data_IF_277368333389
#
_entry.id   IF_277368333389
#
_cell.length_a   1.000
_cell.length_b   1.000
_cell.length_c   1.000
_cell.angle_alpha   90.00
_cell.angle_beta   90.00
_cell.angle_gamma   90.00
#
_symmetry.space_group_name_H-M   'P 1'
#
loop_
_entity.id
_entity.type
_entity.pdbx_description
1 polymer ?
#
# COMPACT_ATOMS: atom_id res chain seq x y z
N UNK A 1 -2.62 12.24 -30.67
CA UNK A 1 -3.45 10.65 -29.55
C UNK A 1 -2.70 9.91 -30.66
N UNK A 2 -1.44 9.17 -31.11
CA UNK A 2 -0.87 8.29 -31.70
C UNK A 2 0.27 7.76 -31.30
N UNK A 3 0.95 8.49 -30.42
CA UNK A 3 2.17 8.18 -29.56
C UNK A 3 2.59 7.57 -28.55
N UNK A 4 1.67 7.11 -27.62
CA UNK A 4 1.50 6.54 -25.99
C UNK A 4 1.04 5.20 -25.66
N UNK A 5 1.56 4.38 -26.83
CA UNK A 5 1.29 2.87 -27.26
C UNK A 5 2.66 1.56 -27.36
N UNK A 6 3.39 2.51 -28.30
CA UNK A 6 4.58 1.66 -28.86
C UNK A 6 5.43 1.29 -27.34
N UNK A 7 5.46 1.80 -26.44
CA UNK A 7 6.27 1.46 -25.34
C UNK A 7 6.41 0.02 -24.67
N UNK A 8 5.20 -0.52 -24.67
CA UNK A 8 4.50 -1.67 -23.46
C UNK A 8 5.22 -2.74 -24.18
N UNK A 9 6.21 -2.43 -25.16
CA UNK A 9 7.21 -3.71 -25.49
C UNK A 9 8.54 -3.91 -25.58
N UNK A 10 9.15 -2.92 -24.30
CA UNK A 10 10.58 -3.12 -24.29
C UNK A 10 10.83 -2.73 -23.15
N UNK A 11 11.51 -3.65 -22.26
CA UNK A 11 12.34 -4.20 -21.48
C UNK A 11 12.23 -5.76 -20.87
N UNK A 12 12.37 -6.70 -21.89
CA UNK A 12 12.00 -7.81 -21.25
C UNK A 12 13.72 -8.20 -20.71
N UNK A 13 14.00 -8.27 -19.48
CA UNK A 13 15.11 -9.59 -18.81
C UNK A 13 15.32 -10.86 -19.89
N UNK A 14 16.36 -10.47 -20.80
CA UNK A 14 15.79 -12.48 -21.13
C UNK A 14 16.56 -13.36 -20.41
N UNK A 15 15.78 -13.74 -20.24
CA UNK A 15 15.56 -15.74 -19.26
C UNK A 15 16.94 -16.22 -20.00
N UNK A 16 17.80 -16.55 -19.48
CA UNK A 16 18.97 -17.66 -19.73
C UNK A 16 18.69 -18.57 -19.76
N UNK A 17 17.61 -19.81 -20.32
CA UNK A 17 17.07 -20.87 -20.37
C UNK A 17 16.75 -21.38 -21.61
N UNK A 18 15.81 -23.13 -21.90
CA UNK A 18 15.74 -23.63 -22.36
C UNK A 18 14.80 -23.97 -22.27
N UNK A 19 13.33 -24.47 -23.09
CA UNK A 19 12.71 -25.15 -22.93
C UNK A 19 12.71 -26.59 -23.30
N UNK A 20 12.53 -27.78 -22.49
CA UNK A 20 13.06 -28.95 -22.88
C UNK A 20 12.10 -30.39 -23.49
N UNK A 21 11.07 -29.73 -22.89
CA UNK A 21 9.85 -31.14 -23.19
C UNK A 21 8.30 -29.99 -23.00
N UNK A 22 7.24 -30.28 -24.05
CA UNK A 22 6.20 -29.81 -23.75
C UNK A 22 5.08 -31.23 -23.51
N UNK A 23 3.99 -31.36 -22.99
CA UNK A 23 3.06 -32.10 -22.78
C UNK A 23 2.00 -31.76 -22.37
N UNK A 24 1.25 -32.21 -23.47
CA UNK A 24 -0.41 -31.87 -23.56
C UNK A 24 -1.25 -32.95 -22.47
N UNK A 25 -2.04 -32.09 -21.67
CA UNK A 25 -3.30 -32.77 -20.69
C UNK A 25 -4.46 -32.15 -21.52
N UNK A 26 -5.39 -32.62 -20.62
CA UNK A 26 -6.72 -32.02 -21.07
C UNK A 26 -7.02 -30.97 -21.25
N UNK A 27 -6.77 -30.51 -20.13
CA UNK A 27 -7.25 -28.58 -19.94
C UNK A 27 -5.57 -27.73 -19.90
N UNK A 28 -4.56 -28.40 -19.92
CA UNK A 28 -3.44 -27.93 -19.58
C UNK A 28 -2.25 -28.22 -20.41
N UNK A 29 -1.29 -27.84 -20.50
CA UNK A 29 0.12 -28.13 -20.70
C UNK A 29 1.07 -28.16 -19.81
N UNK A 30 2.01 -29.30 -19.75
CA UNK A 30 3.30 -29.40 -19.01
C UNK A 30 4.60 -28.92 -19.80
N UNK A 31 5.31 -27.45 -19.18
CA UNK A 31 6.54 -27.17 -19.36
C UNK A 31 7.88 -27.48 -18.79
N UNK A 32 8.63 -28.52 -19.08
CA UNK A 32 9.90 -28.63 -18.74
C UNK A 32 11.01 -27.92 -18.89
N UNK A 33 11.53 -26.63 -18.10
CA UNK A 33 12.48 -25.47 -18.02
C UNK A 33 13.69 -26.27 -17.52
N UNK A 34 14.98 -25.73 -18.20
CA UNK A 34 16.17 -25.74 -17.64
C UNK A 34 16.69 -24.09 -17.62
N UNK A 35 17.11 -23.34 -16.78
CA UNK A 35 17.23 -21.82 -16.30
C UNK A 35 18.85 -22.18 -15.68
N UNK A 36 19.53 -21.37 -15.90
CA UNK A 36 20.78 -21.19 -15.15
C UNK A 36 20.96 -20.35 -14.21
N UNK A 37 19.91 -19.36 -13.83
CA UNK A 37 19.80 -19.02 -12.07
C UNK A 37 19.98 -19.52 -10.80
N UNK A 38 19.55 -20.96 -11.11
CA UNK A 38 19.33 -21.76 -9.88
C UNK A 38 20.78 -22.63 -9.33
N UNK A 39 20.82 -22.47 -8.33
CA UNK A 39 22.25 -22.96 -7.48
C UNK A 39 22.29 -24.56 -7.39
N UNK A 40 21.07 -25.26 -8.36
CA UNK A 40 21.16 -26.33 -8.85
C UNK A 40 20.93 -25.90 -10.47
N UNK A 41 21.68 -26.55 -11.60
CA UNK A 41 21.18 -26.92 -12.63
C UNK A 41 20.10 -28.10 -12.95
N UNK A 42 18.87 -27.81 -12.25
CA UNK A 42 17.85 -29.04 -12.63
C UNK A 42 16.75 -28.26 -13.28
N UNK A 43 16.20 -29.35 -13.89
CA UNK A 43 14.71 -29.14 -14.62
C UNK A 43 13.99 -29.20 -13.51
N UNK A 44 12.93 -27.93 -14.08
CA UNK A 44 11.59 -27.75 -13.08
C UNK A 44 10.66 -27.94 -13.90
N UNK A 45 9.17 -28.30 -13.62
CA UNK A 45 8.44 -28.56 -14.35
C UNK A 45 7.16 -27.15 -14.18
N UNK A 46 6.26 -26.73 -15.41
CA UNK A 46 5.13 -25.90 -14.55
C UNK A 46 3.95 -26.31 -15.47
N UNK A 47 2.80 -25.92 -15.02
CA UNK A 47 1.99 -26.32 -15.64
C UNK A 47 0.68 -25.04 -15.71
N UNK A 48 0.56 -25.09 -17.39
CA UNK A 48 0.04 -23.70 -17.56
C UNK A 48 -1.30 -24.48 -18.19
N UNK A 49 -2.53 -23.43 -17.92
CA UNK A 49 -3.88 -23.66 -18.22
C UNK A 49 -3.95 -23.57 -19.52
N UNK A 50 -4.79 -24.32 -20.53
CA UNK A 50 -4.81 -24.24 -22.12
C UNK A 50 -5.46 -22.46 -22.46
N UNK A 51 -6.54 -22.44 -21.62
CA UNK A 51 -7.40 -20.93 -21.72
C UNK A 51 -6.57 -19.92 -21.34
N UNK A 52 -5.22 -20.32 -20.47
CA UNK A 52 -4.67 -19.26 -20.12
C UNK A 52 -3.63 -18.90 -21.10
N UNK A 53 -3.10 -19.80 -21.59
CA UNK A 53 -2.06 -19.75 -23.11
C UNK A 53 -3.08 -19.05 -24.05
N UNK A 54 -4.18 -19.39 -24.24
CA UNK A 54 -4.77 -19.18 -25.51
C UNK A 54 -5.72 -17.86 -25.32
N UNK A 55 -5.86 -17.32 -23.86
CA UNK A 55 -5.94 -15.98 -23.48
C UNK A 55 -4.94 -14.81 -23.68
N UNK A 56 -3.93 -15.32 -23.58
CA UNK A 56 -2.60 -14.60 -24.09
C UNK A 56 -2.18 -14.43 -24.93
N UNK A 57 -2.52 -15.38 -26.26
CA UNK A 57 -1.80 -14.95 -27.61
C UNK A 57 -2.20 -13.77 -28.08
N UNK A 58 -0.81 -13.39 -28.80
CA UNK A 58 -0.64 -12.39 -29.57
C UNK A 58 -0.88 -12.30 -31.01
N UNK A 59 -1.61 -13.32 -31.11
CA UNK A 59 -1.41 -13.29 -32.67
C UNK A 59 -2.34 -12.77 -33.57
N UNK A 60 -2.43 -12.11 -34.92
CA UNK A 60 -2.87 -11.03 -35.71
C UNK A 60 -4.60 -11.46 -35.45
N UNK A 61 -5.00 -12.65 -34.94
CA UNK A 61 -6.40 -12.96 -34.75
C UNK A 61 -6.98 -12.99 -33.42
N UNK A 62 -5.85 -12.68 -32.66
CA UNK A 62 -5.99 -12.66 -31.66
C UNK A 62 -6.06 -10.94 -30.36
N UNK A 63 -5.45 -10.54 -31.24
CA UNK A 63 -4.87 -8.94 -30.99
C UNK A 63 -5.37 -8.04 -32.16
N UNK A 64 -5.67 -6.80 -31.97
CA UNK A 64 -5.58 -5.84 -33.13
C UNK A 64 -4.28 -4.98 -33.07
N UNK A 65 -4.08 -4.92 -34.94
CA UNK A 65 -2.47 -5.30 -34.92
C UNK A 65 -1.88 -3.93 -34.70
N UNK A 66 -2.77 -2.79 -34.43
CA UNK A 66 -2.87 -1.09 -34.37
C UNK A 66 -2.59 -0.87 -32.60
N UNK A 67 -3.74 -1.54 -32.12
CA UNK A 67 -3.89 -0.70 -30.61
C UNK A 67 -3.01 -1.96 -29.31
N UNK A 68 -3.13 -3.28 -29.79
CA UNK A 68 -2.66 -4.69 -29.34
C UNK A 68 -3.84 -5.13 -28.50
N UNK A 69 -5.09 -4.28 -28.85
CA UNK A 69 -6.35 -4.95 -27.61
C UNK A 69 -6.33 -6.04 -28.15
N UNK A 70 -7.30 -6.91 -27.21
CA UNK A 70 -8.25 -8.11 -27.42
C UNK A 70 -8.98 -8.38 -28.29
N UNK A 71 -9.38 -8.72 -29.33
CA UNK A 71 -10.31 -9.35 -30.36
C UNK A 71 -11.49 -9.90 -29.72
N UNK A 72 -11.13 -10.88 -28.71
CA UNK A 72 -12.13 -11.86 -28.04
C UNK A 72 -12.65 -11.72 -26.40
N UNK A 73 -13.19 -11.95 -25.98
CA UNK A 73 -13.14 -11.93 -24.59
C UNK A 73 -13.07 -13.58 -23.90
N UNK A 74 -12.36 -13.77 -22.59
CA UNK A 74 -11.97 -14.71 -21.90
C UNK A 74 -13.22 -16.28 -22.09
N UNK A 75 -14.82 -15.24 -21.53
CA UNK A 75 -15.56 -15.99 -21.65
C UNK A 75 -15.81 -16.83 -22.92
N UNK A 76 -16.13 -16.09 -24.40
CA UNK A 76 -15.82 -16.31 -25.57
C UNK A 76 -15.04 -17.68 -25.75
N UNK A 77 -13.80 -17.94 -25.41
CA UNK A 77 -12.83 -18.68 -25.29
C UNK A 77 -13.43 -20.26 -24.46
N UNK A 78 -13.68 -19.78 -23.30
CA UNK A 78 -14.05 -20.70 -21.97
C UNK A 78 -15.42 -21.38 -23.00
N UNK A 79 -16.70 -21.30 -23.23
CA UNK A 79 -17.60 -21.44 -24.15
C UNK A 79 -17.10 -22.80 -24.99
N UNK A 80 -16.28 -22.22 -26.14
CA UNK A 80 -16.19 -23.29 -27.10
C UNK A 80 -14.70 -23.66 -26.46
N UNK A 81 -14.37 -25.31 -26.31
CA UNK A 81 -13.39 -26.11 -26.53
C UNK A 81 -12.31 -26.07 -27.12
N UNK A 82 -12.83 -26.00 -28.48
CA UNK A 82 -12.16 -25.75 -29.89
C UNK A 82 -10.94 -24.72 -29.66
N UNK A 83 -11.14 -23.46 -29.16
CA UNK A 83 -9.76 -22.86 -28.90
C UNK A 83 -9.01 -23.06 -28.04
N UNK A 84 -9.21 -24.09 -27.21
CA UNK A 84 -8.39 -23.90 -26.23
C UNK A 84 -7.72 -25.31 -25.82
N UNK A 85 -8.10 -26.48 -27.07
CA UNK A 85 -7.90 -27.32 -27.12
C UNK A 85 -6.26 -27.55 -28.28
N UNK A 86 -5.12 -27.87 -27.89
CA UNK A 86 -4.10 -28.04 -28.63
C UNK A 86 -4.25 -29.01 -30.06
N UNK A 87 -3.62 -28.19 -31.15
CA UNK A 87 -3.68 -29.36 -32.09
C UNK A 87 -2.06 -29.99 -32.50
N UNK A 88 -1.06 -28.64 -31.92
CA UNK A 88 0.15 -28.94 -32.52
C UNK A 88 0.99 -28.40 -31.18
N UNK A 89 2.15 -28.84 -30.72
CA UNK A 89 2.88 -27.98 -29.81
C UNK A 89 4.47 -28.58 -30.61
N UNK A 90 4.97 -27.33 -30.87
CA UNK A 90 6.25 -27.30 -31.46
C UNK A 90 7.42 -26.48 -30.48
N UNK A 91 8.54 -26.84 -29.76
CA UNK A 91 9.18 -26.07 -29.39
C UNK A 91 10.54 -25.69 -30.32
N UNK A 92 10.81 -24.06 -30.50
CA UNK A 92 11.74 -24.21 -31.35
C UNK A 92 13.30 -24.41 -31.46
N UNK A 93 13.93 -24.37 -32.91
CA UNK A 93 15.22 -25.31 -32.87
C UNK A 93 15.88 -25.25 -31.41
N UNK A 94 15.88 -23.79 -30.89
CA UNK A 94 16.75 -23.30 -30.16
C UNK A 94 16.52 -23.63 -28.22
N UNK A 95 15.26 -23.52 -28.20
CA UNK A 95 14.35 -24.21 -26.73
C UNK A 95 13.77 -22.63 -26.07
N UNK A 96 13.69 -21.88 -27.12
CA UNK A 96 13.46 -20.18 -26.42
C UNK A 96 12.69 -20.06 -26.81
N UNK A 97 12.05 -20.60 -27.21
CA UNK A 97 10.43 -20.37 -27.73
C UNK A 97 9.15 -21.79 -28.19
N UNK A 98 7.87 -22.13 -27.68
CA UNK A 98 6.98 -23.04 -28.38
C UNK A 98 5.76 -22.33 -28.93
N UNK A 99 5.92 -22.64 -30.13
CA UNK A 99 4.74 -22.53 -31.16
C UNK A 99 3.14 -23.65 -30.85
N UNK A 100 2.23 -23.10 -30.39
CA UNK A 100 1.05 -23.69 -30.33
C UNK A 100 0.11 -23.60 -31.48
N UNK A 101 -0.23 -24.28 -31.98
CA UNK A 101 -1.45 -24.39 -33.37
C UNK A 101 -2.60 -24.83 -32.24
N UNK A 102 -3.83 -24.05 -32.15
CA UNK A 102 -4.89 -24.50 -31.49
C UNK A 102 -5.89 -25.39 -32.88
N UNK A 103 -6.91 -26.00 -32.20
CA UNK A 103 -8.27 -26.55 -33.22
C UNK A 103 -9.36 -25.49 -33.82
N UNK A 104 -9.01 -24.77 -32.91
CA UNK A 104 -9.73 -23.63 -33.79
C UNK A 104 -8.85 -22.91 -34.82
N UNK A 105 -7.85 -23.00 -35.35
CA UNK A 105 -6.92 -23.12 -36.48
C UNK A 105 -5.84 -21.16 -36.16
N UNK A 106 -6.27 -21.05 -34.73
CA UNK A 106 -5.19 -20.11 -34.85
C UNK A 106 -3.96 -20.68 -34.05
N UNK A 107 -2.87 -19.92 -34.10
CA UNK A 107 -1.40 -19.97 -33.61
C UNK A 107 -0.54 -19.10 -32.73
N UNK A 108 0.24 -19.41 -32.00
CA UNK A 108 0.74 -18.18 -31.30
C UNK A 108 1.93 -18.79 -31.21
N UNK A 109 3.15 -18.17 -30.91
CA UNK A 109 4.65 -18.39 -30.76
C UNK A 109 5.29 -18.05 -29.16
N UNK A 110 5.12 -18.70 -27.80
CA UNK A 110 5.31 -18.27 -26.87
C UNK A 110 7.22 -18.05 -26.27
N UNK A 111 7.51 -16.63 -26.18
CA UNK A 111 8.59 -16.75 -25.81
C UNK A 111 8.70 -16.85 -24.02
N UNK A 112 10.06 -18.20 -24.13
CA UNK A 112 10.48 -18.54 -23.26
C UNK A 112 10.63 -17.44 -21.40
N UNK A 113 10.66 -16.20 -22.03
CA UNK A 113 10.33 -15.21 -21.39
C UNK A 113 8.97 -14.73 -20.93
N UNK A 114 8.25 -15.10 -21.44
CA UNK A 114 6.47 -14.59 -20.94
C UNK A 114 6.54 -16.63 -20.48
N UNK A 115 6.94 -17.32 -20.85
CA UNK A 115 6.31 -18.05 -19.85
C UNK A 115 7.07 -18.05 -18.47
N UNK A 116 8.20 -17.86 -18.43
CA UNK A 116 9.16 -18.20 -17.11
C UNK A 116 8.60 -16.87 -16.32
N UNK A 117 8.01 -15.61 -16.57
CA UNK A 117 7.30 -14.25 -15.94
C UNK A 117 6.00 -14.68 -15.59
N UNK A 118 4.88 -15.79 -16.44
CA UNK A 118 3.89 -16.56 -15.87
C UNK A 118 3.92 -17.45 -15.28
N UNK A 119 4.44 -18.38 -14.67
CA UNK A 119 4.85 -19.92 -14.51
C UNK A 119 4.50 -20.15 -13.66
N UNK A 120 3.85 -19.81 -12.52
CA UNK A 120 2.84 -19.91 -11.53
C UNK A 120 3.42 -20.97 -10.59
N UNK A 121 3.86 -20.30 -9.50
CA UNK A 121 4.68 -21.14 -8.34
C UNK A 121 4.63 -20.34 -6.78
N UNK A 122 4.34 -20.77 -5.74
CA UNK A 122 4.81 -20.70 -4.83
C UNK A 122 5.63 -20.37 -4.09
N UNK A 123 5.80 -18.93 -5.18
CA UNK A 123 7.38 -17.82 -4.67
C UNK A 123 6.65 -16.82 -5.60
N UNK A 124 6.16 -15.22 -4.83
CA UNK A 124 5.85 -14.36 -5.65
C UNK A 124 6.08 -14.30 -6.52
N UNK A 125 5.55 -14.16 -7.92
CA UNK A 125 6.07 -14.68 -9.26
C UNK A 125 6.80 -13.04 -9.77
N UNK A 126 7.71 -13.07 -10.38
CA UNK A 126 8.45 -12.54 -11.01
C UNK A 126 7.35 -11.28 -11.50
N UNK A 127 6.13 -11.94 -12.53
CA UNK A 127 5.14 -10.91 -12.80
C UNK A 127 4.36 -10.02 -12.23
N UNK A 128 3.54 -10.91 -10.04
CA UNK A 128 3.43 -10.17 -9.51
C UNK A 128 4.22 -8.68 -8.94
N UNK A 129 5.98 -9.43 -8.70
CA UNK A 129 6.63 -8.35 -8.13
C UNK A 129 7.06 -7.57 -9.36
N UNK A 130 6.83 -7.33 -10.53
CA UNK A 130 6.92 -6.61 -11.70
C UNK A 130 6.30 -5.41 -11.62
N UNK A 131 4.85 -5.66 -11.01
CA UNK A 131 3.52 -4.62 -10.24
C UNK A 131 3.96 -3.89 -9.67
N UNK A 132 5.02 -4.16 -8.62
CA UNK A 132 5.71 -3.26 -7.59
C UNK A 132 7.01 -3.01 -7.69
N UNK A 133 7.39 -1.86 -6.35
CA UNK A 133 8.96 -1.51 -6.79
C UNK A 133 9.86 -2.74 -6.97
N UNK A 134 11.33 -2.78 -7.02
CA UNK A 134 11.70 -3.84 -6.91
C UNK A 134 12.12 -3.40 -5.13
N UNK A 135 12.26 -2.59 -4.69
CA UNK A 135 12.88 -2.28 -3.15
C UNK A 135 11.34 -2.49 -2.51
N UNK A 136 11.41 -2.81 -1.20
CA UNK A 136 10.87 -3.47 -0.37
C UNK A 136 10.37 -2.53 0.93
N UNK A 137 9.14 -2.68 1.17
CA UNK A 137 9.05 -1.76 2.61
C UNK A 137 9.83 -2.28 3.83
N UNK A 138 10.37 -1.66 4.34
CA UNK A 138 11.84 -2.22 5.32
C UNK A 138 10.80 -1.94 6.82
N UNK A 139 9.94 -2.91 7.50
CA UNK A 139 9.54 -2.37 9.27
C UNK A 139 10.23 -2.47 10.14
N UNK A 140 10.21 -1.04 10.39
CA UNK A 140 11.44 -0.05 11.61
C UNK A 140 10.43 -0.52 12.82
N UNK A 141 11.54 0.07 13.96
CA UNK A 141 11.15 0.81 14.83
C UNK A 141 12.54 2.03 15.05
N UNK A 142 12.49 2.55 16.10
CA UNK A 142 13.11 3.63 16.47
C UNK A 142 14.53 3.31 16.22
N UNK A 143 15.16 2.38 16.52
CA UNK A 143 16.65 1.88 16.44
C UNK A 143 16.85 1.32 15.22
N UNK A 144 16.12 0.71 14.48
CA UNK A 144 16.66 0.26 12.77
C UNK A 144 16.03 1.83 12.01
N UNK A 145 15.23 2.74 12.15
CA UNK A 145 15.15 3.65 11.68
C UNK A 145 16.03 4.77 11.76
N UNK A 146 16.70 4.77 12.81
CA UNK A 146 17.98 5.70 13.23
C UNK A 146 19.19 4.72 12.36
N UNK A 147 19.11 3.52 12.13
CA UNK A 147 20.26 3.10 11.51
C UNK A 147 20.50 3.59 9.86
N UNK A 148 19.21 4.02 9.76
CA UNK A 148 18.67 4.58 8.11
C UNK A 148 19.07 6.15 7.48
N UNK A 149 19.39 6.41 8.73
CA UNK A 149 19.36 8.46 9.33
C UNK A 149 20.15 9.19 7.71
N UNK A 150 21.28 8.09 7.26
CA UNK A 150 22.13 9.13 6.48
C UNK A 150 21.44 9.26 4.70
N UNK A 151 20.64 8.34 4.89
CA UNK A 151 19.25 8.48 3.48
C UNK A 151 18.00 9.36 3.39
N UNK A 152 17.84 9.39 4.69
CA UNK A 152 16.17 10.14 5.14
C UNK A 152 16.11 11.34 4.64
N UNK A 153 16.98 12.34 4.63
CA UNK A 153 17.33 13.13 4.16
C UNK A 153 17.45 13.79 2.84
N UNK A 154 16.92 14.92 1.91
CA UNK A 154 16.90 15.03 0.07
C UNK A 154 17.28 16.65 0.40
N UNK A 155 18.07 17.32 0.01
CA UNK A 155 18.23 18.50 -0.37
C UNK A 155 17.19 18.66 -1.59
N UNK A 156 16.31 20.22 -1.20
CA UNK A 156 15.17 20.28 -2.68
C UNK A 156 15.90 20.62 -3.74
N UNK A 157 16.75 21.35 -3.73
CA UNK A 157 17.66 21.63 -5.40
C UNK A 157 17.73 20.15 -5.76
N UNK A 158 18.57 19.40 -5.23
CA UNK A 158 18.54 18.03 -5.91
C UNK A 158 17.33 17.08 -5.88
N UNK A 159 16.63 17.43 -5.36
CA UNK A 159 15.36 16.51 -5.48
C UNK A 159 14.44 16.86 -6.57
N UNK A 160 14.36 18.54 -6.69
CA UNK A 160 13.77 19.37 -8.19
C UNK A 160 14.12 18.57 -9.19
N UNK A 161 15.51 18.74 -8.96
CA UNK A 161 16.69 19.21 -10.38
C UNK A 161 17.28 18.09 -10.96
N UNK A 162 17.23 16.88 -9.56
CA UNK A 162 18.53 15.26 -10.24
C UNK A 162 17.06 14.80 -10.20
N UNK A 163 16.97 13.45 -11.38
CA UNK A 163 16.04 12.30 -11.12
C UNK A 163 16.72 11.26 -10.42
N UNK A 164 18.03 11.03 -9.92
CA UNK A 164 18.82 10.11 -9.44
C UNK A 164 18.01 10.28 -8.25
N UNK A 165 18.76 11.24 -7.37
CA UNK A 165 18.20 12.17 -6.01
C UNK A 165 16.67 11.67 -5.99
N UNK A 166 15.99 12.73 -6.42
CA UNK A 166 14.26 11.82 -7.05
C UNK A 166 14.12 10.63 -6.26
N UNK A 167 14.68 9.61 -7.32
CA UNK A 167 14.43 8.21 -7.40
C UNK A 167 15.18 7.95 -5.61
N UNK A 168 16.53 7.95 -5.23
CA UNK A 168 17.09 7.77 -4.22
C UNK A 168 15.78 8.11 -3.17
N UNK A 169 15.29 9.04 -3.18
CA UNK A 169 14.09 10.24 -1.99
C UNK A 169 12.80 9.20 -1.72
N UNK A 170 12.34 8.36 -3.31
CA UNK A 170 11.18 7.86 -3.49
C UNK A 170 11.73 6.28 -2.71
N UNK A 171 13.05 5.85 -3.18
CA UNK A 171 13.04 4.27 -2.93
C UNK A 171 13.20 4.86 -0.98
N UNK A 172 13.87 5.59 -0.25
CA UNK A 172 13.52 5.99 1.05
C UNK A 172 12.04 5.74 1.60
N UNK A 173 11.57 6.68 0.71
CA UNK A 173 9.99 6.95 1.45
C UNK A 173 9.03 5.26 1.08
N UNK A 174 9.38 4.50 -0.05
CA UNK A 174 9.04 2.90 -0.08
C UNK A 174 9.21 2.01 0.85
N UNK A 175 10.45 2.49 1.55
CA UNK A 175 10.92 1.48 2.39
C UNK A 175 10.20 1.53 3.69
N UNK A 176 11.04 2.99 4.00
CA UNK A 176 10.08 3.50 5.19
C UNK A 176 8.80 4.41 5.93
N UNK A 177 8.67 4.62 4.45
CA UNK A 177 7.24 5.37 4.74
C UNK A 177 7.48 6.89 4.84
N UNK A 178 8.71 7.58 5.27
CA UNK A 178 9.10 8.92 5.69
C UNK A 178 10.47 9.04 4.80
N UNK A 179 10.53 10.46 4.08
CA UNK A 179 11.42 11.17 3.86
C UNK A 179 11.53 13.03 4.42
N UNK A 180 12.58 13.15 4.29
CA UNK A 180 12.43 14.44 4.66
C UNK A 180 13.27 15.51 3.73
N UNK A 181 13.14 16.55 2.97
CA UNK A 181 13.31 17.24 2.22
C UNK A 181 13.84 18.88 3.23
N UNK A 182 14.81 19.16 2.84
CA UNK A 182 16.17 19.75 3.70
C UNK A 182 16.13 20.91 2.83
N UNK A 183 16.45 22.50 3.20
CA UNK A 183 17.03 23.55 2.52
C UNK A 183 15.57 24.58 1.08
N UNK A 184 14.51 24.10 1.72
CA UNK A 184 13.65 24.90 1.04
C UNK A 184 13.67 26.16 0.83
N UNK A 185 13.71 26.61 -0.48
CA UNK A 185 13.81 28.19 -0.66
C UNK A 185 13.12 29.36 0.07
N UNK A 186 13.70 30.02 1.41
CA UNK A 186 13.25 30.65 2.12
C UNK A 186 12.41 31.83 1.44
N UNK A 187 12.38 32.36 0.77
CA UNK A 187 11.84 33.74 0.06
C UNK A 187 10.71 33.28 -0.60
N UNK A 188 10.25 31.81 -0.93
CA UNK A 188 9.30 31.06 -1.03
C UNK A 188 8.37 30.62 -0.25
N UNK A 189 9.25 30.27 0.62
CA UNK A 189 8.39 29.52 1.69
C UNK A 189 6.86 29.80 2.42
N UNK A 190 6.23 30.76 2.39
CA UNK A 190 5.65 31.58 2.06
C UNK A 190 4.67 31.54 0.72
N UNK A 191 4.72 31.01 0.50
CA UNK A 191 4.14 30.95 -1.11
C UNK A 191 3.74 29.24 -1.04
N UNK A 192 2.03 29.17 -1.58
CA UNK A 192 1.70 28.09 -1.48
C UNK A 192 1.91 27.01 -2.73
N UNK A 193 2.68 27.73 -4.16
CA UNK A 193 3.04 27.15 -5.23
C UNK A 193 3.94 26.23 -4.99
N UNK A 194 5.03 26.65 -3.71
CA UNK A 194 5.89 25.98 -3.33
C UNK A 194 5.66 24.16 -3.00
N UNK A 195 5.27 24.24 -2.22
CA UNK A 195 4.33 23.03 -2.11
C UNK A 195 3.98 22.19 -2.82
N UNK A 196 2.97 23.04 -4.02
CA UNK A 196 2.98 22.28 -4.76
C UNK A 196 3.36 21.84 -6.00
N UNK A 197 4.25 22.52 -6.21
CA UNK A 197 5.66 22.17 -7.15
C UNK A 197 6.33 20.91 -6.85
N UNK A 198 6.54 20.82 -5.03
CA UNK A 198 7.16 19.67 -4.71
C UNK A 198 6.42 18.09 -4.67
N UNK A 199 5.07 18.57 -4.47
CA UNK A 199 4.46 17.21 -4.74
C UNK A 199 4.14 17.11 -6.35
N UNK A 200 4.09 17.71 -7.29
CA UNK A 200 4.17 17.63 -8.41
C UNK A 200 5.26 16.72 -9.01
N UNK A 201 6.27 17.01 -8.54
CA UNK A 201 7.45 16.49 -8.83
C UNK A 201 6.93 15.04 -8.63
N UNK A 202 6.61 14.68 -7.85
CA UNK A 202 5.91 13.00 -7.94
C UNK A 202 5.24 12.85 -9.12
N UNK A 203 3.78 13.31 -8.21
CA UNK A 203 2.55 13.53 -9.11
C UNK A 203 1.86 14.49 -8.59
N UNK A 204 0.34 14.02 -9.44
CA UNK A 204 -0.50 15.60 -9.45
C UNK A 204 -1.47 15.22 -7.58
N UNK A 205 -0.76 16.57 -7.39
CA UNK A 205 -1.75 16.93 -6.03
C UNK A 205 -3.31 16.87 -5.74
N UNK A 206 -4.10 15.98 -4.85
CA UNK A 206 -4.62 15.44 -4.48
C UNK A 206 -5.86 16.44 -3.85
N UNK A 207 -6.82 17.29 -4.38
CA UNK A 207 -7.80 18.36 -3.96
C UNK A 207 -8.38 17.46 -2.98
N UNK A 208 -8.70 17.92 -1.76
CA UNK A 208 -9.70 17.82 -0.83
C UNK A 208 -10.50 18.88 -0.33
N UNK A 209 -11.05 18.26 1.08
CA UNK A 209 -12.07 19.29 1.60
C UNK A 209 -11.70 20.58 1.72
N UNK A 210 -10.10 20.41 2.20
CA UNK A 210 -9.24 21.29 2.56
C UNK A 210 -8.72 21.87 1.72
N UNK A 211 -8.96 21.62 0.04
CA UNK A 211 -8.20 22.51 -0.74
C UNK A 211 -6.90 21.47 -1.79
N UNK A 212 -6.73 22.27 -2.34
CA UNK A 212 -4.90 21.41 -2.74
C UNK A 212 -4.18 21.87 -1.63
N UNK A 213 -3.78 22.72 -1.23
CA UNK A 213 -3.03 22.82 -0.12
C UNK A 213 -3.76 23.55 0.98
N UNK A 214 -3.61 23.39 2.41
CA UNK A 214 -3.93 23.95 3.59
C UNK A 214 -2.99 24.28 4.51
N UNK A 215 -3.49 25.92 5.38
CA UNK A 215 -2.44 26.06 6.62
C UNK A 215 -2.63 25.51 7.80
N UNK A 216 -1.73 24.90 8.72
CA UNK A 216 -1.92 24.66 10.03
C UNK A 216 -0.93 25.60 10.88
N UNK A 217 -1.80 26.74 10.96
CA UNK A 217 -1.59 27.90 12.03
C UNK A 217 -1.82 27.54 13.11
N UNK A 218 -1.11 27.81 14.54
CA UNK A 218 -1.11 28.10 15.62
C UNK A 218 -1.67 29.07 16.16
N UNK A 219 -1.83 30.54 15.56
CA UNK A 219 -1.89 31.80 15.40
C UNK A 219 -3.33 32.07 14.91
N UNK A 220 -4.21 31.36 14.50
CA UNK A 220 -5.46 31.53 13.57
C UNK A 220 -6.12 30.66 14.66
N UNK A 221 -7.47 30.82 15.08
CA UNK A 221 -8.46 30.42 15.51
C UNK A 221 -9.27 29.61 14.41
N UNK A 222 -8.33 28.47 13.49
CA UNK A 222 -9.30 27.59 12.50
C UNK A 222 -9.95 26.29 13.31
N UNK A 223 -11.10 26.66 13.81
CA UNK A 223 -12.43 25.39 14.54
C UNK A 223 -13.01 24.56 13.32
N UNK A 224 -11.37 24.23 11.98
CA UNK A 224 -11.84 23.29 11.41
C UNK A 224 -11.05 22.12 11.86
N UNK A 225 -10.12 21.84 12.50
CA UNK A 225 -9.47 20.83 12.64
C UNK A 225 -8.45 20.58 14.26
N UNK A 226 -8.65 20.13 15.04
CA UNK A 226 -7.65 19.70 16.33
C UNK A 226 -6.16 20.34 16.05
N UNK A 227 -5.61 19.90 15.05
CA UNK A 227 -4.24 20.12 14.62
C UNK A 227 -3.88 21.40 14.26
N UNK A 228 -4.53 22.38 14.68
CA UNK A 228 -4.63 23.91 14.42
C UNK A 228 -4.64 24.39 15.93
N UNK A 229 -4.26 23.39 16.87
CA UNK A 229 -4.77 23.94 18.52
C UNK A 229 -3.41 23.45 18.83
N UNK A 230 -3.17 24.10 20.09
CA UNK A 230 -2.06 23.58 20.90
C UNK A 230 -1.63 22.56 21.70
N UNK A 231 -3.20 21.99 21.95
CA UNK A 231 -3.35 20.57 22.68
C UNK A 231 -2.69 19.23 21.53
N UNK A 232 -2.06 18.12 22.34
CA UNK A 232 -1.74 17.08 21.88
C UNK A 232 -2.96 16.24 21.25
N UNK A 233 -1.71 15.94 19.76
CA UNK A 233 -2.64 15.42 18.50
C UNK A 233 -2.20 14.01 18.87
N UNK A 234 -3.26 12.95 19.25
CA UNK A 234 -2.57 11.36 19.39
C UNK A 234 -2.46 10.68 18.01
N UNK A 235 -1.93 9.35 18.12
CA UNK A 235 -1.14 8.92 16.94
C UNK A 235 -2.56 8.44 16.06
N UNK A 236 -2.47 9.43 14.91
CA UNK A 236 -3.06 8.83 13.56
C UNK A 236 -2.84 8.93 12.41
N UNK A 237 -3.81 8.97 11.24
CA UNK A 237 -3.66 8.70 9.91
C UNK A 237 -4.94 10.01 9.46
N UNK A 238 -4.93 10.70 8.33
CA UNK A 238 -5.44 11.55 7.86
C UNK A 238 -6.64 10.73 7.25
N UNK A 239 -7.99 12.20 7.20
CA UNK A 239 -8.52 11.67 6.26
C UNK A 239 -9.46 10.25 5.69
N UNK A 240 -9.11 9.34 7.12
CA UNK A 240 -9.98 7.83 7.40
C UNK A 240 -11.41 7.77 7.07
N UNK A 241 -12.16 9.21 6.90
CA UNK A 241 -13.42 9.36 6.73
C UNK A 241 -13.94 9.48 5.44
N UNK A 242 -12.63 9.55 4.41
CA UNK A 242 -12.71 9.38 2.54
C UNK A 242 -12.85 7.82 2.56
N UNK A 243 -13.50 7.59 1.20
CA UNK A 243 -13.75 6.10 0.65
C UNK A 243 -12.25 5.80 -0.20
N UNK A 244 -11.54 6.86 -0.83
CA UNK A 244 -10.15 6.91 -1.12
C UNK A 244 -9.74 7.54 -0.22
N UNK A 245 -8.79 7.28 1.26
CA UNK A 245 -7.75 7.52 1.24
C UNK A 245 -6.55 7.86 0.93
N UNK A 246 -6.26 9.36 1.05
CA UNK A 246 -4.71 9.63 0.29
C UNK A 246 -3.82 9.07 0.48
N UNK A 247 -2.72 8.45 -0.36
CA UNK A 247 -1.15 7.44 0.10
C UNK A 247 -0.45 8.39 0.71
N UNK A 248 -0.12 9.43 0.07
CA UNK A 248 0.80 10.53 0.79
C UNK A 248 0.28 11.71 1.15
N UNK A 249 0.64 12.15 2.14
CA UNK A 249 1.08 13.65 2.95
C UNK A 249 2.00 14.18 2.97
N UNK A 250 2.49 15.32 2.61
CA UNK A 250 3.47 16.17 2.90
C UNK A 250 3.46 17.49 3.82
N UNK A 251 3.90 17.61 4.32
CA UNK A 251 4.32 18.43 5.65
C UNK A 251 5.45 19.69 5.69
N UNK A 252 4.79 20.86 5.26
CA UNK A 252 6.21 22.20 4.67
C UNK A 252 6.09 22.65 6.00
N UNK A 253 7.13 22.74 6.53
CA UNK A 253 7.62 23.70 7.98
C UNK A 253 7.54 24.79 7.21
N UNK A 254 7.04 25.94 7.55
CA UNK A 254 7.48 27.23 7.21
C UNK A 254 8.26 28.41 8.58
N UNK A 255 7.21 27.96 9.46
CA UNK A 255 7.73 28.49 10.92
C UNK A 255 7.74 27.36 12.14
N UNK A 256 8.71 27.27 12.50
CA UNK A 256 8.36 26.16 13.89
C UNK A 256 9.18 26.80 15.18
N UNK A 257 8.62 28.29 15.56
CA UNK A 257 9.37 28.94 16.60
C UNK A 257 9.02 28.31 18.09
N UNK A 258 8.11 27.21 18.30
CA UNK A 258 7.41 26.93 19.51
C UNK A 258 8.09 26.51 20.26
N UNK A 259 8.16 26.24 21.87
CA UNK A 259 8.95 25.70 22.61
C UNK A 259 7.73 24.18 22.31
N UNK A 260 8.45 22.85 22.22
CA UNK A 260 7.49 21.83 21.56
C UNK A 260 7.34 21.21 20.85
N UNK A 261 5.93 20.91 20.59
CA UNK A 261 5.26 20.67 19.36
C UNK A 261 6.35 19.52 17.99
N UNK A 262 7.24 18.79 18.89
CA UNK A 262 7.87 17.63 18.29
C UNK A 262 7.13 16.56 17.66
N UNK A 263 7.07 16.38 16.38
CA UNK A 263 6.51 15.26 15.73
C UNK A 263 6.93 13.94 15.73
N UNK A 264 6.26 13.10 16.11
CA UNK A 264 6.09 11.67 16.40
C UNK A 264 5.88 11.13 15.16
N UNK A 265 6.37 9.82 14.48
CA UNK A 265 6.15 8.89 13.75
C UNK A 265 6.69 7.20 14.18
N UNK A 266 5.38 6.59 13.82
CA UNK A 266 5.03 5.00 14.33
C UNK A 266 4.95 4.34 13.10
N UNK A 267 5.80 3.21 12.79
CA UNK A 267 5.06 2.29 11.42
C UNK A 267 4.14 1.54 11.78
N UNK A 268 3.10 1.41 11.92
CA UNK A 268 1.89 0.39 11.52
C UNK A 268 2.57 -0.76 11.20
N UNK A 269 2.98 -0.48 10.09
CA UNK A 269 3.42 -2.03 10.43
C UNK A 269 4.39 -3.23 10.84
N UNK A 270 5.29 -1.96 11.70
CA UNK A 270 5.65 -3.08 12.95
C UNK A 270 5.09 -3.01 13.93
N UNK A 271 3.53 -2.12 14.32
CA UNK A 271 2.40 -3.06 14.94
C UNK A 271 1.74 -3.91 14.80
N UNK A 272 1.69 -3.79 13.75
CA UNK A 272 0.68 -4.84 13.60
C UNK A 272 1.34 -6.46 13.42
N UNK A 273 2.73 -6.47 12.94
CA UNK A 273 3.17 -7.78 13.24
C UNK A 273 4.21 -7.95 14.49
N UNK A 274 3.70 -6.87 15.28
CA UNK A 274 4.17 -6.85 17.26
C UNK A 274 2.85 -7.64 17.36
N UNK A 275 1.73 -7.14 17.40
CA UNK A 275 0.14 -7.80 17.86
C UNK A 275 0.24 -9.18 17.21
N UNK A 276 -0.03 -9.44 15.90
CA UNK A 276 -0.17 -10.73 15.71
C UNK A 276 1.18 -11.91 16.15
N UNK A 277 2.39 -11.63 16.04
CA UNK A 277 3.05 -12.04 16.89
C UNK A 277 2.61 -12.49 18.52
N UNK A 278 1.99 -11.71 19.20
CA UNK A 278 2.19 -11.57 20.60
C UNK A 278 0.53 -12.06 20.70
N UNK A 279 -0.37 -12.09 19.69
CA UNK A 279 -1.45 -12.45 20.06
C UNK A 279 -2.34 -12.21 18.44
N UNK A 280 -2.78 -13.53 18.09
CA UNK A 280 -3.05 -13.44 16.38
C UNK A 280 -4.14 -13.41 16.43
N UNK A 281 -5.12 -13.95 17.45
CA UNK A 281 -6.83 -13.84 17.37
C UNK A 281 -7.46 -12.00 17.80
N UNK A 282 -6.42 -11.65 18.36
CA UNK A 282 -6.79 -9.91 18.54
C UNK A 282 -6.11 -9.04 17.19
N UNK A 283 -5.07 -9.81 16.35
CA UNK A 283 -5.13 -9.45 15.10
C UNK A 283 -5.60 -9.31 14.32
N UNK A 284 -6.76 -10.66 14.28
CA UNK A 284 -7.41 -11.22 13.11
C UNK A 284 -8.80 -10.39 13.85
N UNK A 285 -9.14 -9.82 14.85
CA UNK A 285 -10.28 -9.25 15.03
C UNK A 285 -10.06 -7.49 14.67
N UNK A 286 -8.81 -6.81 14.35
CA UNK A 286 -8.34 -5.51 14.24
C UNK A 286 -8.77 -5.78 12.48
N UNK A 287 -8.22 -6.86 11.98
CA UNK A 287 -8.78 -6.95 10.45
C UNK A 287 -10.40 -6.88 9.93
N UNK A 288 -11.26 -7.58 10.70
CA UNK A 288 -12.17 -7.48 10.68
C UNK A 288 -13.46 -6.90 11.39
N UNK A 289 -13.04 -5.77 12.19
CA UNK A 289 -14.60 -5.25 13.04
C UNK A 289 -13.98 -3.81 12.55
N UNK A 290 -15.17 -3.35 11.44
CA UNK A 290 -14.99 -2.38 11.17
C UNK A 290 -15.10 -1.18 12.66
N UNK A 291 -14.04 0.16 12.08
CA UNK A 291 -13.68 1.43 12.69
C UNK A 291 -14.44 2.81 12.01
N UNK A 292 -15.47 2.83 12.50
CA UNK A 292 -16.25 4.34 11.62
C UNK A 292 -15.74 5.59 12.28
N UNK A 293 -15.27 5.96 10.77
CA UNK A 293 -14.94 7.57 10.82
C UNK A 293 -15.89 8.33 10.14
N UNK A 294 -16.32 9.55 10.60
CA UNK A 294 -16.96 10.26 10.54
C UNK A 294 -16.32 11.93 10.31
N UNK A 295 -16.97 13.15 9.13
CA UNK A 295 -16.38 14.36 9.39
C UNK A 295 -17.79 14.93 8.92
N UNK A 296 -17.79 15.99 9.49
CA UNK A 296 -19.40 16.90 9.38
C UNK A 296 -19.04 18.54 9.76
N UNK A 297 -18.60 19.30 8.88
CA UNK A 297 -18.78 20.74 8.77
C UNK A 297 -19.76 21.18 7.74
N UNK A 298 -20.13 22.33 7.94
CA UNK A 298 -20.52 22.90 6.65
C UNK A 298 -21.71 22.17 6.00
N UNK A 299 -21.65 22.03 4.52
CA UNK A 299 -22.54 21.16 4.02
C UNK A 299 -21.63 19.55 3.55
N UNK A 300 -20.76 19.59 4.19
CA UNK A 300 -19.79 18.30 3.92
C UNK A 300 -20.06 17.49 4.78
N UNK A 301 -20.58 16.33 4.54
CA UNK A 301 -20.79 14.80 5.27
C UNK A 301 -19.99 13.53 4.53
N UNK A 302 -19.11 13.61 5.19
CA UNK A 302 -18.01 12.20 5.28
C UNK A 302 -18.32 11.05 6.19
N UNK A 303 -18.61 9.80 6.06
CA UNK A 303 -18.47 8.78 6.53
C UNK A 303 -17.89 7.70 5.75
N UNK A 304 -17.08 6.74 6.55
CA UNK A 304 -16.20 5.38 5.97
C UNK A 304 -16.19 4.76 6.98
N UNK A 305 -16.55 2.97 7.28
CA UNK A 305 -15.93 2.16 7.83
C UNK A 305 -14.88 1.37 7.35
N UNK A 306 -14.19 1.60 8.26
CA UNK A 306 -12.57 0.42 7.78
C UNK A 306 -12.02 -0.38 9.08
N UNK A 307 -11.22 -1.53 9.26
CA UNK A 307 -11.02 -2.06 9.78
C UNK A 307 -9.40 -1.25 10.38
N UNK A 308 -8.78 -1.67 11.46
CA UNK A 308 -7.28 -1.38 11.76
C UNK A 308 -5.99 -1.33 10.50
N UNK A 309 -6.16 -2.79 10.41
CA UNK A 309 -5.67 -3.53 9.22
C UNK A 309 -6.32 -3.99 8.39
N UNK A 310 -5.37 -3.50 6.96
CA UNK A 310 -5.90 -4.45 5.80
C UNK A 310 -4.87 -4.42 5.01
N UNK A 311 -5.04 -6.15 4.44
CA UNK A 311 -4.23 -7.07 4.21
C UNK A 311 -4.25 -6.70 2.17
N UNK A 312 -2.96 -7.62 2.16
CA UNK A 312 -3.20 -8.02 0.52
C UNK A 312 -3.51 -9.49 0.23
N UNK A 313 -3.96 -10.10 -0.80
CA UNK A 313 -4.11 -11.12 -0.91
C UNK A 313 -3.42 -12.22 -0.18
N UNK A 314 -3.76 -12.94 0.40
CA UNK A 314 -2.63 -14.49 1.15
C UNK A 314 -1.91 -15.37 -0.03
N UNK A 315 -0.87 -15.11 -0.32
CA UNK A 315 -0.05 -16.17 -1.20
C UNK A 315 0.95 -16.97 0.04
N UNK A 316 1.68 -17.39 -0.32
CA UNK A 316 2.61 -18.39 -0.03
C UNK A 316 3.84 -17.40 0.39
N UNK A 317 4.10 -16.31 -0.21
CA UNK A 317 5.39 -15.75 -0.14
C UNK A 317 4.77 -14.45 0.67
N UNK A 318 3.84 -14.13 0.90
CA UNK A 318 3.47 -13.30 2.12
C UNK A 318 3.21 -13.64 3.35
N UNK A 319 2.94 -15.31 3.85
CA UNK A 319 2.71 -15.52 4.77
C UNK A 319 3.76 -16.08 5.73
N UNK A 320 5.16 -15.82 4.56
CA UNK A 320 6.36 -16.36 5.51
C UNK A 320 6.42 -15.05 6.90
N UNK A 321 6.86 -15.15 7.58
CA UNK A 321 7.67 -14.17 8.71
C UNK A 321 8.63 -13.19 8.10
N UNK A 322 9.34 -13.99 7.60
CA UNK A 322 10.99 -13.22 6.44
C UNK A 322 10.06 -12.05 5.25
N UNK A 323 8.91 -12.41 5.07
CA UNK A 323 8.27 -11.09 3.97
C UNK A 323 7.12 -10.37 4.63
N UNK A 324 6.80 -10.41 5.87
CA UNK A 324 6.08 -9.80 6.59
C UNK A 324 5.32 -8.56 6.14
N UNK A 325 6.37 -7.90 5.77
CA UNK A 325 5.92 -6.64 5.06
C UNK A 325 5.16 -6.61 3.92
N UNK A 326 4.89 -7.54 3.34
CA UNK A 326 3.95 -7.94 2.06
C UNK A 326 2.61 -8.25 2.70
N UNK A 327 2.60 -8.48 3.68
CA UNK A 327 0.80 -8.69 4.15
C UNK A 327 0.20 -7.71 4.82
N UNK A 328 0.62 -6.89 5.33
CA UNK A 328 -0.49 -5.45 5.59
C UNK A 328 0.07 -4.75 4.24
N UNK A 329 -0.70 -4.31 3.89
CA UNK A 329 -1.59 -3.54 3.00
C UNK A 329 -1.86 -2.16 3.43
N UNK A 330 -2.43 -1.73 4.21
CA UNK A 330 -2.47 -0.41 5.45
C UNK A 330 -3.18 -0.64 6.41
N UNK A 331 -2.62 0.44 6.91
CA UNK A 331 -3.37 0.36 8.46
C UNK A 331 -4.49 1.90 8.58
N UNK A 332 -5.21 1.88 9.04
CA UNK A 332 -6.59 3.00 9.41
C UNK A 332 -6.75 3.47 10.63
N UNK A 333 -6.13 4.15 11.30
CA UNK A 333 -6.32 4.17 13.08
C UNK A 333 -6.71 6.00 13.09
N UNK A 334 -7.14 6.75 13.44
CA UNK A 334 -7.66 7.95 13.58
C UNK A 334 -9.08 8.60 14.41
N UNK A 335 -8.48 8.21 16.23
CA UNK A 335 -9.49 8.68 16.69
C UNK A 335 -10.32 9.96 17.14
N UNK A 336 -9.33 11.11 16.41
CA UNK A 336 -10.20 12.51 16.52
C UNK A 336 -11.14 12.69 15.55
N UNK A 337 -11.45 11.13 14.39
CA UNK A 337 -12.26 11.18 13.45
C UNK A 337 -13.20 10.19 14.15
N UNK A 338 -13.13 9.41 14.68
CA UNK A 338 -13.77 8.03 15.10
C UNK A 338 -15.56 8.06 15.59
N UNK A 339 -15.94 7.41 14.80
CA UNK A 339 -17.34 7.63 15.11
C UNK A 339 -17.83 6.42 15.77
N UNK A 340 -19.16 6.94 16.81
CA UNK A 340 -19.68 4.94 17.18
C UNK A 340 -19.13 3.95 16.51
N UNK A 341 -18.86 3.04 17.21
CA UNK A 341 -18.93 1.97 16.61
C UNK A 341 -20.52 1.15 16.34
N UNK A 342 -20.55 0.31 15.31
CA UNK A 342 -21.60 -0.17 15.06
C UNK A 342 -21.51 -1.78 15.32
N UNK A 343 -20.84 -2.09 15.65
CA UNK A 343 -20.37 -3.36 16.17
C UNK A 343 -20.18 -3.86 17.53
N UNK A 344 -20.26 -5.10 18.25
CA UNK A 344 -20.28 -5.22 19.62
C UNK A 344 -21.49 -4.88 20.71
N UNK A 345 -22.50 -4.77 19.08
CA UNK A 345 -23.84 -4.56 20.44
C UNK A 345 -24.82 -5.28 20.37
N UNK A 346 -24.90 -5.67 21.55
CA UNK A 346 -25.92 -6.69 22.11
C UNK A 346 -26.70 -6.75 23.18
N UNK A 347 -27.64 -7.54 23.42
CA UNK A 347 -29.24 -7.39 24.00
C UNK A 347 -28.89 -8.40 25.16
N UNK A 348 -29.27 -7.77 25.89
CA UNK A 348 -29.43 -8.26 27.62
C UNK A 348 -30.76 -9.12 27.79
N UNK A 349 -30.85 -10.40 28.29
CA UNK A 349 -31.68 -10.86 28.71
C UNK A 349 -32.85 -9.78 29.59
N UNK A 350 -34.03 -9.27 29.59
CA UNK A 350 -34.75 -8.52 30.98
C UNK A 350 -34.50 -9.97 31.97
N UNK A 351 -34.14 -9.29 33.35
CA UNK A 351 -34.46 -10.16 34.48
C UNK A 351 -35.99 -9.91 34.76
N UNK A 352 -36.57 -11.55 34.54
CA UNK A 352 -37.58 -12.18 34.47
C UNK A 352 -37.52 -11.76 36.40
N UNK A 353 -38.44 -11.14 36.81
CA UNK A 353 -37.88 -10.84 38.83
C UNK A 353 -38.60 -11.85 39.66
N UNK A 354 -38.19 -13.04 39.25
CA UNK A 354 -38.39 -14.22 39.90
C UNK A 354 -37.52 -15.42 39.73
N UNK A 355 -36.51 -15.33 38.79
CA UNK A 355 -35.14 -16.60 39.39
C UNK A 355 -34.34 -15.83 40.13
N UNK A 356 -33.81 -16.84 41.41
CA UNK A 356 -32.45 -16.02 41.80
C UNK A 356 -31.27 -17.16 41.51
N UNK A 357 -31.43 -16.90 40.28
CA UNK A 357 -30.34 -17.47 39.85
C UNK A 357 -29.11 -16.53 39.50
N UNK A 358 -28.03 -17.03 40.15
CA UNK A 358 -26.65 -16.07 40.33
C UNK A 358 -25.76 -15.59 39.08
N UNK A 359 -26.08 -17.08 38.03
CA UNK A 359 -25.36 -16.39 36.76
C UNK A 359 -25.93 -15.38 36.11
N UNK A 360 -25.67 -14.20 36.17
CA UNK A 360 -26.50 -12.99 36.04
C UNK A 360 -25.79 -12.58 34.52
N UNK A 361 -24.69 -13.37 34.02
CA UNK A 361 -23.22 -12.49 33.31
C UNK A 361 -23.77 -13.50 31.74
N UNK A 362 -24.41 -14.64 31.90
CA UNK A 362 -24.08 -15.07 30.94
C UNK A 362 -25.64 -15.94 29.85
N UNK A 363 -26.78 -14.91 30.11
CA UNK A 363 -27.80 -14.87 29.68
C UNK A 363 -28.23 -13.86 28.58
N UNK A 364 -27.67 -14.84 27.83
CA UNK A 364 -27.63 -13.49 26.13
C UNK A 364 -29.16 -14.05 25.66
N UNK A 365 -30.12 -13.38 24.94
CA UNK A 365 -30.84 -13.24 23.94
C UNK A 365 -30.26 -13.03 22.37
N UNK A 366 -29.40 -13.55 22.21
CA UNK A 366 -28.85 -12.72 21.00
C UNK A 366 -28.91 -14.35 20.14
N UNK A 367 -29.05 -13.70 18.48
CA UNK A 367 -28.56 -14.56 17.77
C UNK A 367 -27.26 -15.65 17.50
N UNK A 368 -27.27 -16.55 17.27
CA UNK A 368 -25.74 -17.52 17.53
C UNK A 368 -24.78 -16.29 16.55
N UNK A 369 -25.18 -15.79 15.51
CA UNK A 369 -24.18 -14.59 14.59
C UNK A 369 -23.84 -13.47 15.43
N UNK A 370 -24.62 -12.78 16.41
CA UNK A 370 -24.00 -11.90 17.34
C UNK A 370 -23.08 -12.39 18.65
N UNK A 371 -23.54 -13.50 19.02
CA UNK A 371 -22.18 -14.17 19.99
C UNK A 371 -20.75 -13.93 19.78
N UNK A 372 -20.50 -14.64 18.29
CA UNK A 372 -19.56 -14.54 17.61
C UNK A 372 -18.59 -12.89 17.50
N UNK A 373 -19.86 -12.08 17.20
CA UNK A 373 -19.82 -10.86 17.04
C UNK A 373 -19.29 -10.13 18.43
N UNK A 374 -19.96 -10.36 19.79
CA UNK A 374 -19.43 -10.11 20.96
C UNK A 374 -18.31 -10.56 21.28
N UNK A 375 -17.68 -11.90 20.83
CA UNK A 375 -16.13 -12.29 21.46
C UNK A 375 -14.96 -11.79 20.24
N UNK A 376 -15.62 -11.75 19.46
CA UNK A 376 -14.38 -10.35 18.08
C UNK A 376 -14.23 -9.03 18.84
N UNK A 377 -15.49 -8.45 18.41
CA UNK A 377 -15.18 -7.08 19.51
C UNK A 377 -14.33 -7.05 20.98
N UNK A 378 -14.55 -8.39 22.03
CA UNK A 378 -13.56 -8.45 22.92
C UNK A 378 -12.37 -8.40 22.26
N UNK A 379 -12.13 -9.64 21.18
CA UNK A 379 -10.91 -9.47 20.66
C UNK A 379 -9.87 -8.35 20.30
N UNK A 380 -11.02 -7.55 19.35
CA UNK A 380 -11.02 -6.32 18.81
C UNK A 380 -10.17 -5.15 19.97
N UNK A 381 -10.91 -4.71 20.98
CA UNK A 381 -10.56 -4.11 21.97
C UNK A 381 -9.42 -4.29 22.45
N UNK A 382 -9.33 -5.76 22.75
CA UNK A 382 -7.76 -6.25 23.49
C UNK A 382 -6.60 -6.17 22.23
N UNK A 383 -7.15 -5.93 21.18
CA UNK A 383 -5.99 -6.03 20.14
C UNK A 383 -5.59 -4.28 19.65
N UNK A 384 -6.65 -3.23 20.23
CA UNK A 384 -7.01 -2.16 20.27
C UNK A 384 -5.63 -1.51 20.91
N UNK A 385 -6.34 -1.85 22.62
CA UNK A 385 -5.36 -1.58 24.04
C UNK A 385 -3.98 -2.31 23.28
N UNK A 386 -3.29 -3.15 22.84
CA UNK A 386 -1.87 -3.80 22.60
C UNK A 386 -1.80 -2.46 21.35
N UNK A 387 -2.60 -2.37 20.26
CA UNK A 387 -1.87 -0.88 19.67
C UNK A 387 -1.50 0.44 20.09
N UNK A 388 -2.34 1.02 21.04
CA UNK A 388 -2.10 1.70 21.66
C UNK A 388 -0.81 1.71 22.18
N UNK A 389 -0.58 1.04 23.20
CA UNK A 389 0.60 0.49 23.91
C UNK A 389 1.79 0.63 23.35
N UNK A 390 1.48 -0.02 22.33
CA UNK A 390 2.87 -0.58 20.98
C UNK A 390 3.13 1.22 20.39
N UNK A 391 2.11 1.83 20.34
CA UNK A 391 2.87 3.09 19.33
C UNK A 391 3.22 4.32 20.23
N UNK A 392 2.93 3.60 21.82
CA UNK A 392 3.19 4.57 22.89
C UNK A 392 4.65 3.94 23.37
N UNK A 393 5.06 3.37 23.10
CA UNK A 393 6.57 3.02 23.90
C UNK A 393 7.58 3.27 22.99
N UNK A 394 8.46 4.08 23.28
CA UNK A 394 9.63 4.92 22.64
C UNK A 394 10.57 4.23 21.75
N UNK A 395 10.63 3.03 22.16
CA UNK A 395 11.71 2.36 21.14
C UNK A 395 10.55 2.10 19.70
N UNK A 396 9.38 2.90 19.42
CA UNK A 396 9.20 2.61 18.18
C UNK A 396 8.66 3.81 17.59
N UNK A 397 8.98 4.81 18.26
CA UNK A 397 8.79 6.58 17.83
C UNK A 397 9.76 6.76 17.19
N UNK A 398 10.24 7.32 16.43
CA UNK A 398 10.57 8.23 15.74
C UNK A 398 9.96 9.41 16.01
N UNK A 399 11.15 10.41 16.63
CA UNK A 399 10.69 11.72 16.84
C UNK A 399 11.45 12.67 16.24
N UNK A 400 10.70 14.29 15.86
CA UNK A 400 11.84 15.29 14.82
C UNK A 400 10.89 16.31 15.34
N UNK A 401 11.59 17.22 16.02
CA UNK A 401 11.31 18.93 15.83
C UNK A 401 11.96 19.17 14.39
N UNK A 402 10.79 19.60 13.23
CA UNK A 402 10.80 19.86 11.66
C UNK A 402 11.25 20.85 11.95
N UNK A 403 12.52 21.20 11.01
CA UNK A 403 13.23 22.52 10.80
C UNK A 403 12.53 23.46 10.17
N UNK A 404 12.57 24.59 10.31
CA UNK A 404 12.05 25.85 9.04
C UNK A 404 12.89 25.52 7.33
N UNK A 405 11.46 25.82 6.80
CA UNK A 405 11.92 25.41 5.02
C UNK A 405 12.47 23.82 4.96
N UNK A 406 11.73 23.35 5.80
CA UNK A 406 11.52 21.80 5.35
C UNK A 406 10.22 21.08 5.03
N UNK A 407 10.43 19.91 3.92
CA UNK A 407 9.08 19.32 4.18
C UNK A 407 9.08 17.85 4.45
N UNK A 408 8.61 17.21 5.10
CA UNK A 408 8.69 15.79 5.19
C UNK A 408 7.63 15.36 4.22
N UNK A 409 7.76 14.34 4.01
CA UNK A 409 6.92 13.95 3.07
C UNK A 409 6.20 12.34 3.86
N UNK A 410 5.06 11.59 4.39
CA UNK A 410 5.04 10.72 4.51
C UNK A 410 3.97 9.41 3.83
N UNK A 411 3.78 7.96 4.32
CA UNK A 411 2.96 7.60 3.98
C UNK A 411 1.76 7.02 4.39
N UNK A 412 0.50 7.96 4.73
CA UNK A 412 -0.36 8.43 5.12
C UNK A 412 -1.21 7.05 5.63
N UNK A 413 -0.99 5.67 4.70
CA UNK A 413 -1.64 4.58 4.49
C UNK A 413 -0.68 3.96 5.39
N UNK A 414 0.45 4.07 5.73
CA UNK A 414 1.57 3.18 7.02
C UNK A 414 2.15 3.58 8.59
N UNK A 415 2.31 4.68 8.14
CA UNK A 415 2.90 5.35 9.19
C UNK A 415 1.95 6.23 9.71
N UNK A 416 1.57 6.31 10.88
CA UNK A 416 1.16 6.97 12.13
C UNK A 416 2.13 7.95 12.26
N UNK A 417 0.86 9.44 12.27
CA UNK A 417 1.86 10.91 12.91
C UNK A 417 1.26 11.27 14.28
N UNK A 418 1.62 12.24 14.94
CA UNK A 418 1.46 12.70 16.60
C UNK A 418 1.91 13.49 16.51
N UNK A 419 1.73 15.02 17.52
CA UNK A 419 2.49 15.85 17.81
C UNK A 419 1.94 15.94 19.15
N UNK A 420 3.07 16.86 19.86
CA UNK A 420 3.05 17.09 21.54
C UNK A 420 2.66 18.01 21.26
N UNK A 421 1.96 18.34 22.53
CA UNK A 421 1.59 20.04 23.42
C UNK A 421 3.26 20.87 22.74
N UNK A 422 2.56 22.42 23.12
CA UNK A 422 3.71 23.24 22.50
C UNK A 422 2.36 24.57 23.58
N UNK A 423 3.48 25.54 24.03
CA UNK A 423 3.47 26.52 24.67
C UNK A 423 3.33 27.67 23.12
N UNK A 424 1.98 28.08 23.51
CA UNK A 424 1.36 28.99 22.45
C UNK A 424 1.24 30.24 23.10
N UNK A 425 1.81 30.49 24.47
CA UNK A 425 1.45 32.11 25.55
C UNK A 425 2.48 33.08 24.98
N UNK A 426 3.43 33.30 24.16
CA UNK A 426 4.30 34.55 24.40
C UNK A 426 4.40 35.21 22.66
N UNK A 427 4.41 36.40 22.59
CA UNK A 427 4.64 36.68 21.18
C UNK A 427 6.09 36.47 20.84
N UNK A 428 6.06 35.48 19.50
CA UNK A 428 7.20 35.24 18.88
C UNK A 428 7.12 33.66 18.96
N UNK A 429 5.91 32.63 19.75
CA UNK A 429 5.72 31.21 19.44
C UNK A 429 5.34 31.28 17.88
N UNK A 430 5.69 31.39 16.97
CA UNK A 430 4.72 31.43 15.88
C UNK A 430 5.52 29.93 15.11
N UNK A 431 4.30 29.28 14.70
CA UNK A 431 4.04 27.90 14.14
C UNK A 431 3.01 27.75 12.73
N UNK A 432 3.67 27.70 11.76
CA UNK A 432 2.95 27.40 10.26
C UNK A 432 3.48 26.40 9.50
N UNK A 433 2.90 25.42 9.23
CA UNK A 433 3.05 24.88 8.38
C UNK A 433 2.04 24.66 7.61
N UNK A 434 2.54 23.97 6.50
CA UNK A 434 1.34 23.62 5.20
C UNK A 434 1.47 22.45 4.18
N UNK A 435 0.17 21.80 4.27
CA UNK A 435 -0.13 20.48 3.90
C UNK A 435 -0.91 20.20 2.54
N UNK A 436 -0.38 19.19 2.05
CA UNK A 436 -1.03 18.58 1.00
C UNK A 436 -1.00 16.82 0.98
N UNK A 437 -1.62 16.65 0.16
CA UNK A 437 -1.70 14.83 -0.20
C UNK A 437 -1.46 14.64 -1.80
N UNK A 438 -1.58 13.27 -1.84
CA UNK A 438 -1.30 12.63 -3.01
C UNK A 438 -1.62 11.41 -3.27
N UNK A 439 -2.15 10.86 -4.03
CA UNK A 439 -2.81 9.40 -3.93
C UNK A 439 -1.73 8.46 -4.79
N UNK A 440 -1.89 7.39 -3.52
CA UNK A 440 -0.56 5.82 -3.91
C UNK A 440 -0.37 5.72 -5.55
N UNK A 441 -1.16 5.72 -6.31
CA UNK A 441 -1.27 5.46 -7.57
C UNK A 441 0.42 6.18 -8.59
N UNK A 442 -0.03 6.99 -8.34
CA UNK A 442 1.20 8.45 -8.92
C UNK A 442 2.53 8.01 -8.46
N UNK A 443 2.81 7.76 -6.97
CA UNK A 443 3.21 7.25 -6.51
C UNK A 443 4.58 6.27 -7.45
N UNK A 444 3.46 5.15 -7.05
CA UNK A 444 3.90 3.61 -7.73
C UNK A 444 4.26 3.79 -9.11
N UNK A 445 3.86 4.77 -9.91
CA UNK A 445 4.14 5.44 -11.07
C UNK A 445 5.56 5.55 -11.85
N UNK A 446 5.61 6.76 -10.56
CA UNK A 446 6.63 7.45 -10.61
C UNK A 446 7.94 6.65 -10.54
N UNK A 447 7.93 5.77 -8.84
CA UNK A 447 9.12 5.26 -8.70
C UNK A 447 9.17 4.00 -9.77
N UNK A 448 8.59 3.46 -10.30
CA UNK A 448 8.47 2.10 -11.57
C UNK A 448 9.09 2.55 -12.47
N UNK A 449 8.90 4.04 -12.76
CA UNK A 449 9.57 4.79 -14.04
C UNK A 449 11.12 5.30 -13.63
N UNK A 450 11.34 5.42 -12.72
CA UNK A 450 12.68 5.90 -12.26
C UNK A 450 13.31 4.68 -12.21
N UNK A 451 12.98 3.55 -11.58
CA UNK A 451 13.90 2.10 -11.65
C UNK A 451 14.07 1.61 -12.99
N UNK A 452 12.77 1.76 -13.94
CA UNK A 452 13.26 1.50 -15.29
C UNK A 452 14.05 2.30 -16.07
N UNK A 453 14.41 3.53 -15.38
CA UNK A 453 15.09 4.61 -15.95
C UNK A 453 16.94 3.93 -15.33
N UNK A 454 17.12 3.64 -14.16
CA UNK A 454 18.21 3.29 -12.91
C UNK A 454 18.59 2.09 -12.80
N UNK A 455 17.78 1.04 -13.12
CA UNK A 455 18.15 -0.67 -12.38
C UNK A 455 18.06 -1.23 -13.51
N UNK A 456 17.75 -0.73 -14.77
CA UNK A 456 17.68 -1.48 -15.97
C UNK A 456 18.88 -1.83 -16.50
#
# INVERSE_FOLDING_TARGET
>A
MSSYISDFARTDTKVEGTILNATSLHDSIIFTFLVEEASSKKPFKVCYNNLFLRDASRSPTSVDAKTGQKLFTTGELAVKKIHTIPSTIKISKDGHAVKITWKDGDSYEYPIDFLYKYKGSTFATRSLRNQSSMFRPIIWNKHRFEDSMENFETDYSKFMNDDKSLFDALINLQRYGLTLITNLPEDESADPSLLKKLCERVGPIRKTVYGETFDINNLEDDDTHISSTNIKLPFHMDLQYMQHVPGFKFIQSIKNETKGGENFFVDGFNIGRSIREQDTEAYEALQVVPVNYKYAKGDMRYYESRPVFEQNDTSEFNIEPANYEYLIRNVNYSPPFQAPFTYGIYNKIPKDNDSESTDTENCILTSESRLVEKYTFSDFIRGLEMFENLTHEEKNQFMIKLPENSCIIMNNRRVLHSRNNFEANNEGDNRLFRSCFMDSDHFKSKIKYLEEKFEN
#
